data_IF_479864047843
#
_entry.id   IF_479864047843
#
_cell.length_a   1.000
_cell.length_b   1.000
_cell.length_c   1.000
_cell.angle_alpha   90.00
_cell.angle_beta   90.00
_cell.angle_gamma   90.00
#
_symmetry.space_group_name_H-M   'P 1'
#
loop_
_entity.id
_entity.type
_entity.pdbx_description
1 polymer ?
#
# COMPACT_ATOMS: atom_id res chain seq x y z
N UNK A 1 -35.38 -25.54 -25.75
CA UNK A 1 -34.45 -24.31 -26.08
C UNK A 1 -34.56 -23.44 -25.72
N UNK A 2 -35.93 -22.53 -25.56
CA UNK A 2 -36.39 -20.84 -25.26
C UNK A 2 -35.91 -21.24 -24.12
N UNK A 3 -36.87 -21.82 -23.23
CA UNK A 3 -36.42 -21.65 -21.30
C UNK A 3 -34.75 -21.84 -20.96
N UNK A 4 -33.83 -22.84 -21.37
CA UNK A 4 -32.53 -22.99 -21.35
C UNK A 4 -31.74 -21.61 -21.28
N UNK A 5 -32.34 -20.80 -21.89
CA UNK A 5 -31.67 -19.11 -22.28
C UNK A 5 -32.35 -18.31 -21.28
N UNK A 6 -33.23 -18.26 -20.31
CA UNK A 6 -33.79 -18.07 -19.55
C UNK A 6 -33.09 -18.29 -18.55
N UNK A 7 -33.12 -19.70 -18.19
CA UNK A 7 -31.93 -19.91 -17.06
C UNK A 7 -30.30 -19.64 -16.61
N UNK A 8 -30.27 -19.69 -18.29
CA UNK A 8 -28.16 -19.16 -17.87
C UNK A 8 -28.64 -17.27 -17.94
N UNK A 9 -29.53 -16.66 -18.20
CA UNK A 9 -29.64 -15.02 -18.34
C UNK A 9 -29.80 -15.31 -16.52
N UNK A 10 -30.60 -15.91 -15.75
CA UNK A 10 -30.97 -15.89 -14.38
C UNK A 10 -29.77 -15.85 -13.34
N UNK A 11 -28.91 -17.13 -13.58
CA UNK A 11 -27.74 -17.42 -13.13
C UNK A 11 -26.59 -16.26 -13.42
N UNK A 12 -26.68 -15.41 -14.18
CA UNK A 12 -25.76 -14.35 -14.69
C UNK A 12 -26.05 -13.60 -13.63
N UNK A 13 -27.21 -13.21 -12.91
CA UNK A 13 -27.79 -12.18 -12.50
C UNK A 13 -27.29 -12.28 -10.77
N UNK A 14 -26.56 -13.26 -10.50
CA UNK A 14 -26.33 -13.22 -9.32
C UNK A 14 -24.85 -13.16 -9.00
N UNK A 15 -24.21 -12.79 -9.66
CA UNK A 15 -22.82 -12.55 -9.81
C UNK A 15 -22.55 -10.94 -9.22
N UNK A 16 -23.37 -10.59 -7.80
CA UNK A 16 -22.97 -9.35 -7.28
C UNK A 16 -21.53 -9.14 -6.49
N UNK A 17 -20.69 -8.30 -7.34
CA UNK A 17 -18.99 -8.36 -7.56
C UNK A 17 -19.38 -7.16 -6.16
N UNK A 18 -19.73 -8.03 -4.78
CA UNK A 18 -19.13 -7.25 -3.41
C UNK A 18 -17.94 -6.31 -3.68
N UNK A 19 -17.85 -5.26 -3.96
CA UNK A 19 -17.00 -4.10 -3.96
C UNK A 19 -16.83 -3.69 -2.05
N UNK A 20 -16.29 -4.81 -1.38
CA UNK A 20 -15.98 -4.00 -0.09
C UNK A 20 -14.69 -4.09 0.06
N UNK A 21 -14.16 -2.78 1.53
CA UNK A 21 -13.39 -2.23 1.18
C UNK A 21 -12.38 -3.50 2.01
N UNK A 22 -11.21 -4.15 1.87
CA UNK A 22 -10.08 -5.00 2.52
C UNK A 22 -8.74 -3.83 2.70
N UNK A 23 -8.50 -4.72 3.61
CA UNK A 23 -7.40 -4.14 3.85
C UNK A 23 -6.17 -5.13 4.29
N UNK A 24 -4.75 -5.37 3.30
CA UNK A 24 -3.74 -6.17 3.45
C UNK A 24 -2.47 -5.61 4.29
N UNK A 25 -1.94 -6.05 5.17
CA UNK A 25 -0.51 -6.03 5.68
C UNK A 25 0.53 -5.61 4.19
N UNK A 26 1.85 -4.91 4.00
CA UNK A 26 2.74 -4.89 3.43
C UNK A 26 3.54 -4.00 4.16
N UNK A 27 4.88 -5.74 4.13
CA UNK A 27 5.58 -4.92 4.97
C UNK A 27 7.10 -4.39 3.67
N UNK A 28 7.59 -3.62 4.23
CA UNK A 28 8.89 -2.61 3.68
C UNK A 28 10.07 -2.85 4.81
N UNK A 29 11.16 -3.38 4.32
CA UNK A 29 12.69 -3.18 5.08
C UNK A 29 13.73 -2.46 4.04
N UNK A 30 14.84 -1.73 4.47
CA UNK A 30 15.74 -1.41 4.03
C UNK A 30 16.74 -1.15 4.81
N UNK A 31 18.10 -1.62 4.64
CA UNK A 31 19.21 -1.62 5.65
C UNK A 31 20.22 -0.96 4.62
N UNK A 32 20.95 -0.08 5.89
CA UNK A 32 22.26 1.00 5.17
C UNK A 32 23.12 0.06 4.24
N UNK A 33 23.57 0.94 3.20
CA UNK A 33 24.41 0.41 2.61
C UNK A 33 25.75 0.71 2.86
N UNK A 34 25.76 1.46 3.15
CA UNK A 34 27.69 2.29 4.23
C UNK A 34 27.89 0.79 4.87
N UNK A 35 29.62 1.01 5.09
CA UNK A 35 30.30 -0.10 5.48
C UNK A 35 29.86 -0.10 6.75
N UNK A 36 29.36 -0.89 7.07
CA UNK A 36 29.00 -1.32 8.88
C UNK A 36 29.42 -2.38 8.99
N UNK A 37 30.06 -3.09 10.13
CA UNK A 37 30.45 -3.92 10.60
C UNK A 37 29.27 -4.96 11.45
N UNK A 38 28.67 -4.25 12.73
CA UNK A 38 27.54 -4.81 13.27
C UNK A 38 26.77 -4.19 13.33
N UNK A 39 25.66 -4.33 14.44
CA UNK A 39 24.57 -3.58 14.18
C UNK A 39 23.95 -2.31 13.61
N UNK A 40 24.12 -2.68 11.98
CA UNK A 40 23.94 -2.08 11.00
C UNK A 40 22.66 -0.89 11.11
N UNK A 41 22.18 0.13 10.72
CA UNK A 41 20.87 0.63 10.98
C UNK A 41 19.91 0.32 9.72
N UNK A 42 18.81 -0.08 10.58
CA UNK A 42 17.62 -0.80 9.34
C UNK A 42 16.79 0.07 9.98
N UNK A 43 15.62 0.35 8.44
CA UNK A 43 14.35 0.58 8.94
C UNK A 43 13.75 -1.05 8.01
N UNK A 44 12.56 -0.80 9.08
CA UNK A 44 11.49 -1.46 8.86
C UNK A 44 9.64 -1.00 9.01
N UNK A 45 8.79 -1.58 8.16
CA UNK A 45 7.53 -0.53 8.40
C UNK A 45 6.97 -1.48 7.86
N UNK A 46 5.64 -2.04 8.55
CA UNK A 46 4.96 -2.77 7.96
C UNK A 46 3.34 -1.61 8.12
N UNK A 47 2.44 -1.84 7.03
CA UNK A 47 1.42 -0.81 6.74
C UNK A 47 0.26 -1.42 6.30
N UNK A 48 -0.95 -1.35 6.93
CA UNK A 48 -2.12 -1.36 5.84
C UNK A 48 -2.33 -1.23 4.46
N UNK A 49 -2.30 -1.50 3.63
CA UNK A 49 -3.05 -1.17 2.08
C UNK A 49 -4.72 -1.58 2.15
N UNK A 50 -5.42 -0.67 1.49
CA UNK A 50 -6.67 -0.21 1.55
C UNK A 50 -6.70 -0.71 -0.22
N UNK A 51 -7.96 -1.71 -0.14
CA UNK A 51 -8.15 -2.51 -2.09
C UNK A 51 -9.84 -2.47 -1.89
N UNK A 52 -10.21 -2.71 -2.84
CA UNK A 52 -11.53 -3.05 -3.52
C UNK A 52 -12.42 -1.70 -3.67
N UNK A 53 -12.52 -1.27 -2.82
CA UNK A 53 -12.93 0.45 -3.15
C UNK A 53 -12.41 1.37 -4.08
N UNK A 54 -11.80 1.90 -4.72
CA UNK A 54 -10.98 2.92 -5.83
C UNK A 54 -10.76 4.14 -4.97
N UNK A 55 -11.64 4.49 -5.01
CA UNK A 55 -11.17 6.38 -4.24
C UNK A 55 -11.34 5.94 -3.48
N UNK A 56 -11.82 5.53 -2.18
CA UNK A 56 -11.95 5.48 -0.93
C UNK A 56 -10.64 4.59 -0.79
N UNK A 57 -10.23 3.68 -1.10
CA UNK A 57 -8.88 2.98 -0.96
C UNK A 57 -7.36 3.97 -1.80
N UNK A 58 -7.50 4.54 -2.12
CA UNK A 58 -6.97 5.71 -2.47
C UNK A 58 -6.60 6.80 -1.85
N UNK A 59 -7.48 7.24 -1.13
CA UNK A 59 -7.44 8.40 -0.09
C UNK A 59 -7.21 7.76 0.83
N UNK A 60 -7.33 6.74 2.05
CA UNK A 60 -6.76 6.16 2.95
C UNK A 60 -5.04 5.50 2.26
N UNK A 61 -4.74 5.52 1.07
CA UNK A 61 -3.55 4.82 1.30
C UNK A 61 -2.60 6.41 1.08
N UNK A 62 -3.16 7.09 0.22
CA UNK A 62 -2.01 8.49 0.48
C UNK A 62 -2.37 9.15 1.92
N UNK A 63 -3.61 9.01 2.76
CA UNK A 63 -3.47 9.54 4.05
C UNK A 63 -1.87 8.84 4.71
N UNK A 64 -1.85 7.40 4.79
CA UNK A 64 -1.19 6.36 5.08
C UNK A 64 0.03 7.00 4.72
N UNK A 65 0.29 7.13 3.50
CA UNK A 65 1.90 7.35 3.40
C UNK A 65 2.31 9.01 3.42
N UNK A 66 0.88 9.80 3.35
CA UNK A 66 1.58 11.35 4.37
C UNK A 66 1.65 10.95 5.85
N UNK A 67 1.25 10.12 6.35
CA UNK A 67 0.96 10.36 7.95
C UNK A 67 3.07 9.37 7.87
N UNK A 68 3.40 8.34 7.44
CA UNK A 68 4.40 7.96 7.36
C UNK A 68 5.75 8.69 6.82
N UNK A 69 5.30 9.76 5.75
CA UNK A 69 6.48 10.51 5.59
C UNK A 69 6.87 11.25 6.62
N UNK A 70 5.51 11.96 7.32
CA UNK A 70 5.73 12.66 8.51
C UNK A 70 6.58 12.10 9.75
N UNK A 71 6.75 10.72 10.27
CA UNK A 71 6.58 10.10 11.05
C UNK A 71 8.32 10.09 10.64
N UNK A 72 8.79 9.92 9.84
CA UNK A 72 10.43 9.35 9.30
C UNK A 72 10.93 10.69 8.95
N UNK A 73 10.49 11.60 8.96
CA UNK A 73 10.94 12.62 8.03
C UNK A 73 12.01 13.26 9.41
N UNK A 74 12.96 13.58 9.49
CA UNK A 74 14.44 13.94 9.78
C UNK A 74 15.11 14.98 9.79
N UNK A 75 14.83 15.99 8.20
CA UNK A 75 16.24 16.71 7.82
C UNK A 75 15.12 18.26 7.31
N UNK A 76 15.96 19.38 6.99
CA UNK A 76 15.47 20.32 6.84
C UNK A 76 14.89 20.85 5.21
N UNK A 77 14.86 19.37 4.57
CA UNK A 77 14.04 19.70 3.06
C UNK A 77 13.46 18.50 3.02
N UNK A 78 11.81 18.27 2.71
CA UNK A 78 10.97 17.46 2.32
C UNK A 78 11.33 16.04 1.24
N UNK A 79 11.18 15.37 2.18
CA UNK A 79 11.29 14.17 0.75
C UNK A 79 10.19 14.05 -0.57
N UNK A 80 10.89 13.94 -0.95
CA UNK A 80 10.15 14.50 -2.67
C UNK A 80 9.77 12.45 -2.96
N UNK A 81 9.63 11.34 -2.45
CA UNK A 81 9.76 10.15 -3.18
C UNK A 81 7.83 9.76 -2.42
N UNK A 82 7.56 9.24 -3.88
CA UNK A 82 6.10 9.05 -4.07
C UNK A 82 5.36 7.93 -3.59
N UNK A 83 6.73 6.94 -2.65
CA UNK A 83 5.98 5.46 -2.83
C UNK A 83 7.03 5.07 -1.88
N UNK A 84 6.71 3.70 -0.95
CA UNK A 84 7.14 3.61 0.46
C UNK A 84 9.03 3.33 0.76
N UNK A 85 9.19 2.51 -0.69
CA UNK A 85 10.41 1.94 -0.99
C UNK A 85 11.52 3.23 -1.41
N UNK A 86 10.94 4.56 -2.06
CA UNK A 86 11.70 5.43 -1.85
C UNK A 86 11.60 6.05 -1.43
N UNK A 87 10.79 6.41 -0.17
CA UNK A 87 10.76 7.43 1.20
C UNK A 87 11.70 6.62 2.18
N UNK A 88 11.53 5.22 2.27
CA UNK A 88 12.35 4.34 3.25
C UNK A 88 13.68 4.72 2.79
N UNK A 89 14.40 4.55 1.19
CA UNK A 89 15.84 4.75 0.83
C UNK A 89 15.93 6.18 1.04
N UNK A 90 15.02 7.35 0.96
CA UNK A 90 15.34 8.64 1.43
C UNK A 90 15.87 8.59 2.68
N UNK A 91 15.24 8.05 3.87
CA UNK A 91 15.33 8.29 5.24
C UNK A 91 16.65 7.27 5.35
N UNK A 92 17.02 6.00 4.87
CA UNK A 92 18.18 5.41 5.18
C UNK A 92 19.53 5.70 4.57
N UNK A 93 19.33 6.45 3.66
CA UNK A 93 20.28 7.05 2.53
C UNK A 93 20.88 8.61 3.33
N UNK A 94 20.04 9.11 4.10
CA UNK A 94 19.66 10.81 4.80
C UNK A 94 21.21 10.39 5.85
#
# INVERSE_FOLDING_TARGET
MKYFIIYILVLFSTVQCSNELVFEDQSFQRKTTLPCTENCPEIKVKIPVANGVSIVADSINKKVFSVLKQIIYFGEKPYTSKDYNGLLKSFIDS
#
